data_IF_161796102916
#
_entry.id   IF_161796102916
#
_cell.length_a   1.000
_cell.length_b   1.000
_cell.length_c   1.000
_cell.angle_alpha   90.00
_cell.angle_beta   90.00
_cell.angle_gamma   90.00
#
_symmetry.space_group_name_H-M   'P 1'
#
loop_
_entity.id
_entity.type
_entity.pdbx_description
1 polymer ?
#
# COMPACT_ATOMS: atom_id res chain seq x y z
N UNK A 1 -6.42 25.55 17.65
CA UNK A 1 -7.01 25.78 16.57
C UNK A 1 -7.61 24.76 16.08
N UNK A 2 -9.09 25.32 15.84
CA UNK A 2 -9.92 24.45 15.39
C UNK A 2 -9.50 24.25 13.86
N UNK A 3 -10.09 23.25 13.02
CA UNK A 3 -9.22 22.93 11.95
C UNK A 3 -10.53 22.87 11.03
N UNK A 4 -11.15 23.73 9.94
CA UNK A 4 -11.86 24.05 9.57
C UNK A 4 -12.51 23.72 8.73
N UNK A 5 -11.43 23.02 7.85
CA UNK A 5 -11.05 22.73 6.44
C UNK A 5 -10.98 21.09 5.93
N UNK A 6 -11.27 19.84 6.72
CA UNK A 6 -11.45 19.24 7.27
C UNK A 6 -13.03 18.56 7.16
N UNK A 7 -13.17 17.31 6.41
CA UNK A 7 -14.72 16.99 6.79
C UNK A 7 -14.03 15.04 6.77
N UNK A 8 -14.94 14.39 8.00
CA UNK A 8 -14.72 12.61 8.03
C UNK A 8 -16.08 12.79 7.54
N UNK A 9 -15.91 11.62 6.17
CA UNK A 9 -17.04 10.96 5.96
C UNK A 9 -16.99 9.35 6.69
N UNK A 10 -18.36 8.88 7.37
CA UNK A 10 -18.07 7.26 7.93
C UNK A 10 -19.06 6.61 6.70
N UNK A 11 -18.08 6.06 5.97
CA UNK A 11 -18.85 5.07 4.41
C UNK A 11 -18.01 3.81 3.99
N UNK A 12 -18.21 3.27 3.39
CA UNK A 12 -18.05 1.74 2.88
C UNK A 12 -17.59 1.85 1.63
N UNK A 13 -15.90 1.62 1.05
CA UNK A 13 -15.80 2.33 -0.54
C UNK A 13 -16.50 1.73 -1.69
N UNK A 14 -17.23 0.56 -1.04
CA UNK A 14 -17.78 -0.36 -1.78
C UNK A 14 -19.25 -0.02 -2.05
N UNK A 15 -19.91 1.05 -1.26
CA UNK A 15 -21.32 1.09 -0.97
C UNK A 15 -20.99 2.43 -0.52
N UNK A 16 -21.09 3.85 -1.30
CA UNK A 16 -20.81 5.11 -0.97
C UNK A 16 -21.47 6.44 -1.82
N UNK A 17 -21.18 7.41 -1.63
CA UNK A 17 -22.08 8.37 -2.46
C UNK A 17 -21.01 9.34 -3.16
N UNK A 18 -20.18 9.14 -3.03
CA UNK A 18 -18.73 10.12 -3.53
C UNK A 18 -18.80 10.23 -4.82
N UNK A 19 -18.99 11.21 -5.46
CA UNK A 19 -19.06 11.98 -6.90
C UNK A 19 -17.71 11.30 -7.54
N UNK A 20 -18.57 10.81 -8.90
CA UNK A 20 -16.98 10.88 -9.70
C UNK A 20 -16.45 12.19 -10.07
N UNK A 21 -15.20 12.02 -10.83
CA UNK A 21 -14.19 13.24 -10.60
C UNK A 21 -14.49 14.73 -9.85
N UNK A 22 -14.45 13.66 -8.86
CA UNK A 22 -14.70 15.07 -7.53
C UNK A 22 -13.19 15.77 -6.94
N UNK A 23 -12.00 15.15 -6.84
CA UNK A 23 -10.65 15.01 -6.46
C UNK A 23 -9.74 15.48 -7.01
N UNK A 24 -8.99 16.41 -7.09
CA UNK A 24 -7.72 16.96 -7.33
C UNK A 24 -7.09 15.24 -6.97
N UNK A 25 -6.79 14.89 -5.75
CA UNK A 25 -5.77 14.08 -5.46
C UNK A 25 -6.36 13.21 -4.44
N UNK A 26 -6.11 11.32 -4.62
CA UNK A 26 -6.62 10.16 -3.62
C UNK A 26 -5.40 9.82 -3.52
N UNK A 27 -5.19 9.74 -2.03
CA UNK A 27 -4.55 9.24 -1.08
C UNK A 27 -4.97 7.46 -0.30
N UNK A 28 -4.71 6.64 -0.91
CA UNK A 28 -5.66 5.03 -0.43
C UNK A 28 -4.07 4.40 -0.54
N UNK A 29 -3.46 4.58 0.71
CA UNK A 29 -2.69 3.37 1.49
C UNK A 29 -2.50 2.98 2.60
N UNK A 30 -2.19 1.56 2.48
CA UNK A 30 -2.74 0.86 3.83
C UNK A 30 -4.02 0.29 4.01
N UNK A 31 -5.06 0.59 2.82
CA UNK A 31 -6.52 0.16 2.78
C UNK A 31 -6.70 -0.90 2.43
N UNK A 32 -6.81 -0.84 0.74
CA UNK A 32 -7.24 -1.99 -0.50
C UNK A 32 -6.93 -3.37 -0.16
N UNK A 33 -5.53 -3.37 0.18
CA UNK A 33 -5.21 -4.92 0.70
C UNK A 33 -5.79 -5.41 1.94
N UNK A 34 -6.55 -4.71 2.63
CA UNK A 34 -7.34 -5.41 3.73
C UNK A 34 -8.88 -5.67 3.37
N UNK A 35 -9.09 -5.08 1.93
CA UNK A 35 -10.80 -4.95 1.45
C UNK A 35 -10.97 -6.31 1.26
N UNK A 36 -11.62 -6.62 0.68
CA UNK A 36 -12.90 -8.37 0.21
C UNK A 36 -12.68 -8.25 -0.99
N UNK A 37 -11.85 -7.13 -1.88
CA UNK A 37 -11.68 -6.90 -3.51
C UNK A 37 -10.91 -5.32 -3.51
N UNK A 38 -9.92 -5.81 -3.40
CA UNK A 38 -8.55 -5.14 -3.59
C UNK A 38 -8.74 -3.91 -5.39
N UNK A 39 -8.86 -5.03 -6.42
CA UNK A 39 -9.05 -4.62 -7.71
C UNK A 39 -10.28 -3.78 -8.01
N UNK A 40 -11.66 -4.16 -7.24
CA UNK A 40 -12.69 -3.18 -7.43
C UNK A 40 -12.85 -2.35 -6.71
N UNK A 41 -12.35 -2.09 -5.54
CA UNK A 41 -11.83 -0.77 -4.29
C UNK A 41 -10.95 0.24 -5.30
N UNK A 42 -10.17 -0.34 -5.88
CA UNK A 42 -9.38 0.59 -6.48
C UNK A 42 -9.87 1.15 -7.44
N UNK A 43 -11.03 0.26 -8.84
CA UNK A 43 -11.62 0.89 -9.81
C UNK A 43 -12.84 2.06 -9.31
N UNK A 44 -13.42 1.59 -7.76
CA UNK A 44 -13.72 2.32 -7.19
C UNK A 44 -13.44 3.72 -6.95
N UNK A 45 -12.37 4.10 -6.38
CA UNK A 45 -11.42 5.43 -5.65
C UNK A 45 -10.57 6.15 -6.98
N UNK A 46 -10.76 5.12 -8.06
CA UNK A 46 -10.22 6.03 -9.63
C UNK A 46 -11.36 6.42 -9.82
N UNK A 47 -12.75 6.24 -9.76
CA UNK A 47 -13.30 7.12 -10.25
C UNK A 47 -13.54 8.71 -9.97
N UNK A 48 -13.11 8.89 -8.47
CA UNK A 48 -13.28 10.10 -7.59
C UNK A 48 -12.19 10.79 -8.03
N UNK A 49 -11.19 10.48 -8.87
CA UNK A 49 -9.74 11.31 -9.37
C UNK A 49 -10.75 12.39 -10.51
N UNK A 50 -10.49 13.65 -10.58
CA UNK A 50 -10.60 14.45 -11.78
C UNK A 50 -9.37 14.09 -12.65
N UNK A 51 -9.73 14.00 -13.71
CA UNK A 51 -8.78 14.07 -15.11
C UNK A 51 -7.41 15.24 -14.89
N UNK A 52 -6.63 14.73 -14.98
CA UNK A 52 -5.18 15.11 -14.66
C UNK A 52 -4.94 15.15 -13.12
N UNK A 53 -5.63 14.67 -12.61
CA UNK A 53 -5.66 14.31 -10.73
C UNK A 53 -4.78 13.16 -10.55
N UNK A 54 -3.97 12.91 -9.36
CA UNK A 54 -2.78 12.21 -8.70
C UNK A 54 -3.60 11.21 -8.25
N UNK A 55 -3.31 9.95 -7.86
CA UNK A 55 -3.85 8.81 -7.08
C UNK A 55 -2.55 8.61 -6.62
N UNK A 56 -2.23 8.09 -5.31
CA UNK A 56 -1.42 7.20 -4.80
C UNK A 56 -1.91 6.17 -4.09
N UNK A 57 -1.32 4.91 -4.20
CA UNK A 57 -2.14 3.70 -3.85
C UNK A 57 -0.88 3.22 -2.94
N UNK A 58 -0.97 2.59 -1.69
CA UNK A 58 -0.26 1.58 -1.03
C UNK A 58 -0.78 0.61 -0.71
N UNK A 59 -0.13 -0.21 -0.94
CA UNK A 59 -0.51 -1.94 -1.02
C UNK A 59 1.10 -2.84 -0.49
N UNK A 60 0.36 -4.10 0.17
CA UNK A 60 1.37 -4.65 0.41
C UNK A 60 2.14 -5.88 -0.60
N UNK A 61 2.94 -5.82 -0.76
CA UNK A 61 3.75 -6.50 -1.85
C UNK A 61 4.31 -7.99 -1.78
N UNK A 62 3.72 -8.42 -2.72
CA UNK A 62 4.00 -9.97 -2.77
C UNK A 62 5.32 -10.64 -2.18
N UNK A 63 6.65 -9.76 -2.22
CA UNK A 63 8.18 -10.27 -2.22
C UNK A 63 8.06 -9.44 -1.40
N UNK A 64 8.13 -8.33 -0.72
CA UNK A 64 8.48 -7.71 0.24
C UNK A 64 7.84 -7.87 1.24
N UNK A 65 6.86 -8.87 1.36
CA UNK A 65 6.30 -9.17 2.84
C UNK A 65 6.62 -10.28 3.23
N UNK A 66 7.48 -11.27 2.52
CA UNK A 66 7.92 -12.68 2.62
C UNK A 66 8.40 -12.74 4.07
N UNK A 67 9.23 -11.53 4.31
CA UNK A 67 9.59 -11.84 6.13
C UNK A 67 8.48 -11.50 6.99
N UNK A 68 7.52 -10.82 6.50
CA UNK A 68 5.96 -10.98 7.58
C UNK A 68 5.63 -11.83 7.73
N UNK A 69 5.32 -12.74 6.13
CA UNK A 69 5.15 -13.84 6.26
C UNK A 69 5.18 -15.04 7.20
N UNK A 70 6.32 -15.23 7.40
CA UNK A 70 7.22 -16.04 7.64
C UNK A 70 6.83 -15.97 9.14
N UNK A 71 6.93 -14.76 9.72
CA UNK A 71 6.66 -14.49 10.90
C UNK A 71 5.40 -14.55 11.49
N UNK A 72 4.31 -14.62 10.51
CA UNK A 72 2.89 -14.83 10.82
C UNK A 72 2.95 -16.45 10.56
N UNK A 73 3.50 -16.84 9.95
CA UNK A 73 3.29 -18.86 10.22
C UNK A 73 3.80 -19.27 11.21
N UNK A 74 5.26 -18.33 11.63
CA UNK A 74 5.66 -18.73 13.09
C UNK A 74 4.21 -18.50 13.84
N UNK A 75 3.65 -17.26 14.02
CA UNK A 75 2.82 -17.52 15.28
C UNK A 75 1.47 -18.44 15.25
N UNK A 76 1.18 -18.54 13.98
CA UNK A 76 0.00 -19.27 14.07
C UNK A 76 0.50 -20.62 14.06
N UNK A 77 1.57 -21.59 13.94
CA UNK A 77 2.08 -22.27 14.01
C UNK A 77 2.23 -23.16 15.55
N UNK A 78 2.49 -21.50 16.39
CA UNK A 78 2.83 -21.78 17.83
C UNK A 78 1.26 -21.33 18.42
N UNK A 79 0.26 -21.51 17.65
CA UNK A 79 -1.29 -21.27 18.05
C UNK A 79 -1.40 -19.78 18.68
N UNK A 80 -0.97 -18.49 17.75
CA UNK A 80 -1.14 -17.07 18.86
C UNK A 80 -0.92 -17.17 20.20
N UNK A 81 -0.11 -17.93 20.65
CA UNK A 81 0.02 -18.14 22.28
C UNK A 81 0.93 -16.70 22.63
N UNK A 82 0.93 -16.99 23.84
CA UNK A 82 1.26 -15.34 24.53
C UNK A 82 3.13 -15.40 24.33
N UNK A 83 3.67 -16.67 24.43
CA UNK A 83 5.16 -17.28 23.78
C UNK A 83 5.61 -16.89 22.52
N UNK A 84 4.43 -16.97 21.61
CA UNK A 84 4.76 -16.87 20.14
C UNK A 84 4.47 -14.75 19.55
N UNK A 85 3.74 -14.53 20.34
CA UNK A 85 3.87 -13.16 20.69
C UNK A 85 5.34 -12.44 21.57
N UNK A 86 5.61 -12.75 22.70
CA UNK A 86 7.16 -12.49 22.75
C UNK A 86 8.08 -12.96 21.80
N UNK A 87 7.94 -14.04 20.84
CA UNK A 87 8.77 -14.36 19.91
C UNK A 87 8.95 -13.39 18.88
N UNK A 88 7.25 -13.25 18.44
CA UNK A 88 7.52 -12.28 16.99
C UNK A 88 7.96 -10.39 17.47
N UNK A 89 7.71 -10.19 19.05
CA UNK A 89 7.98 -8.98 19.22
C UNK A 89 9.35 -8.55 18.91
N UNK A 90 10.63 -9.96 19.27
CA UNK A 90 12.11 -9.71 19.32
C UNK A 90 12.11 -10.00 17.92
N UNK A 91 11.45 -10.65 17.24
CA UNK A 91 11.90 -10.84 15.51
C UNK A 91 11.67 -9.39 14.40
N UNK A 92 10.54 -8.70 14.82
CA UNK A 92 9.78 -7.70 14.32
C UNK A 92 11.01 -5.79 14.52
N UNK A 93 11.85 -5.78 13.29
CA UNK A 93 12.12 -4.45 14.10
C UNK A 93 11.23 -3.55 14.53
N UNK A 94 10.29 -3.44 14.30
CA UNK A 94 8.94 -2.70 14.49
C UNK A 94 8.65 -2.63 15.97
N UNK A 95 8.49 -3.71 16.42
CA UNK A 95 8.16 -3.92 17.57
C UNK A 95 9.58 -3.68 18.47
N UNK A 96 10.82 -3.95 17.97
CA UNK A 96 11.95 -3.07 18.64
C UNK A 96 11.95 -2.03 19.17
N UNK A 97 11.54 -0.94 18.66
CA UNK A 97 11.15 0.25 18.91
C UNK A 97 10.62 1.06 19.94
N UNK A 98 11.65 2.25 20.64
CA UNK A 98 10.74 2.90 21.89
C UNK A 98 9.16 3.38 21.08
N UNK A 99 8.44 2.39 21.03
CA UNK A 99 6.56 3.06 21.12
C UNK A 99 6.12 2.46 22.37
N UNK A 100 4.76 3.37 22.59
CA UNK A 100 3.75 2.99 23.48
C UNK A 100 3.27 1.62 22.99
N UNK A 101 2.72 0.87 24.42
CA UNK A 101 2.48 -0.04 24.42
C UNK A 101 1.46 -0.46 22.79
N UNK A 102 0.39 0.64 23.52
CA UNK A 102 -1.01 0.83 22.24
C UNK A 102 -0.19 1.10 20.52
N UNK A 103 0.60 1.55 20.53
CA UNK A 103 0.83 1.46 19.30
C UNK A 103 1.91 0.41 18.82
N UNK A 104 2.53 -0.42 19.19
CA UNK A 104 3.14 -1.70 19.31
C UNK A 104 1.79 -2.86 18.95
N UNK A 105 0.93 -2.53 20.03
CA UNK A 105 -0.73 -3.79 19.86
C UNK A 105 -1.55 -3.47 18.77
N UNK A 106 -1.80 -2.38 18.52
CA UNK A 106 -2.31 -1.90 16.38
C UNK A 106 -0.95 -2.44 15.83
N UNK A 107 0.03 -2.10 15.47
CA UNK A 107 1.16 -2.99 14.77
C UNK A 107 0.92 -4.37 14.88
N UNK A 108 0.88 -4.38 16.04
CA UNK A 108 0.82 -6.23 16.04
C UNK A 108 -0.75 -6.89 15.49
N UNK A 109 -1.49 -6.40 15.91
CA UNK A 109 -2.65 -6.39 15.36
C UNK A 109 -2.95 -6.51 13.80
N UNK A 110 -2.37 -5.21 13.03
CA UNK A 110 -2.34 -5.14 11.87
C UNK A 110 -1.62 -6.21 11.04
N UNK A 111 -0.27 -6.44 11.80
CA UNK A 111 0.79 -7.14 10.96
C UNK A 111 0.33 -9.04 10.66
N UNK A 112 0.18 -9.27 12.31
CA UNK A 112 0.14 -10.74 12.40
C UNK A 112 -1.81 -11.60 13.18
N UNK A 113 -2.64 -10.31 13.11
CA UNK A 113 -3.83 -10.92 13.60
C UNK A 113 -4.96 -9.98 12.33
N UNK A 114 -4.64 -9.37 11.48
CA UNK A 114 -5.64 -8.96 10.53
C UNK A 114 -6.54 -10.37 9.69
N UNK A 115 -7.59 -10.51 9.73
CA UNK A 115 -8.49 -11.58 8.72
C UNK A 115 -8.60 -11.32 7.33
N UNK A 116 -7.89 -10.45 7.16
CA UNK A 116 -8.19 -10.25 5.48
C UNK A 116 -6.60 -9.50 5.38
N UNK A 117 -6.08 -10.26 4.33
CA UNK A 117 -4.78 -9.56 3.78
C UNK A 117 -4.34 -9.76 2.48
N UNK A 118 -4.56 -9.43 1.57
CA UNK A 118 -4.43 -9.55 -0.19
C UNK A 118 -2.47 -8.80 -0.54
N UNK A 119 -1.61 -9.50 -1.35
CA UNK A 119 -0.54 -9.15 -2.02
C UNK A 119 -0.54 -8.56 -3.24
N UNK A 120 -0.04 -7.86 -3.58
CA UNK A 120 0.28 -7.28 -4.96
C UNK A 120 1.58 -7.12 -5.67
N UNK A 121 1.87 -7.55 -6.41
CA UNK A 121 3.28 -6.87 -7.21
C UNK A 121 2.83 -5.05 -7.86
N UNK A 122 3.69 -4.92 -8.04
CA UNK A 122 3.65 -3.30 -8.75
C UNK A 122 3.55 -3.33 -9.65
N UNK A 123 3.99 -4.25 -11.04
CA UNK A 123 3.16 -4.95 -12.18
C UNK A 123 1.28 -4.88 -12.15
N UNK A 124 0.60 -6.26 -11.12
CA UNK A 124 -0.39 -6.04 -10.75
C UNK A 124 -1.23 -4.66 -10.93
N UNK A 125 -0.66 -4.05 -10.02
CA UNK A 125 -1.62 -2.18 -9.63
C UNK A 125 -1.13 -1.61 -10.83
N UNK A 126 -0.45 -1.69 -11.67
CA UNK A 126 0.10 -1.10 -13.14
C UNK A 126 -0.66 -1.41 -14.10
N UNK A 127 -1.36 -2.73 -14.17
CA UNK A 127 -2.26 -3.55 -14.63
C UNK A 127 -3.51 -2.54 -14.52
N UNK A 128 -3.50 -2.44 -13.02
CA UNK A 128 -5.11 -1.84 -13.07
C UNK A 128 -5.22 -0.18 -12.94
N UNK A 129 -4.29 0.39 -13.30
CA UNK A 129 -3.86 1.70 -13.72
C UNK A 129 -3.99 1.75 -14.92
N UNK A 130 -3.46 1.18 -16.29
CA UNK A 130 -4.02 0.95 -17.72
C UNK A 130 -5.41 0.85 -17.75
N UNK A 131 -5.91 -0.67 -16.56
CA UNK A 131 -7.53 -0.62 -16.79
C UNK A 131 -8.72 0.69 -16.77
N UNK A 132 -7.91 1.54 -15.72
CA UNK A 132 -8.49 2.47 -15.62
C UNK A 132 -8.27 3.95 -16.18
N UNK A 133 -7.60 3.71 -17.41
CA UNK A 133 -6.90 5.44 -17.69
C UNK A 133 -6.34 6.28 -16.68
N UNK A 134 -5.11 5.36 -16.24
CA UNK A 134 -4.54 6.43 -14.90
C UNK A 134 -3.10 5.87 -15.76
N UNK A 135 -2.02 6.77 -16.02
CA UNK A 135 -0.63 7.04 -16.41
C UNK A 135 0.01 6.63 -15.24
N UNK A 136 1.16 5.75 -15.35
CA UNK A 136 2.37 5.33 -14.17
C UNK A 136 2.88 6.45 -13.99
N UNK A 137 3.32 7.34 -12.68
CA UNK A 137 4.29 8.01 -12.59
C UNK A 137 5.54 7.45 -11.92
N UNK A 138 5.68 6.72 -11.24
CA UNK A 138 6.54 5.91 -10.71
C UNK A 138 5.81 4.90 -9.38
N UNK A 139 7.04 4.06 -8.57
CA UNK A 139 6.47 3.49 -7.50
C UNK A 139 8.00 3.92 -6.56
N UNK A 140 7.50 3.16 -5.19
CA UNK A 140 8.55 2.72 -3.94
C UNK A 140 8.27 1.52 -3.35
N UNK A 141 9.16 0.59 -3.98
CA UNK A 141 10.70 0.90 -5.22
C UNK A 141 10.21 0.80 -6.21
N UNK A 142 11.52 1.82 -6.75
CA UNK A 142 11.39 2.15 -8.36
C UNK A 142 12.18 1.19 -9.18
N UNK A 143 12.46 0.95 -10.05
CA UNK A 143 13.09 0.12 -11.44
C UNK A 143 14.52 1.33 -11.64
N UNK A 144 14.67 2.21 -10.90
CA UNK A 144 15.77 3.38 -11.39
C UNK A 144 16.61 3.20 -9.96
N UNK A 145 16.04 2.79 -8.95
CA UNK A 145 16.76 3.12 -7.37
C UNK A 145 16.93 4.27 -6.85
N UNK A 146 16.24 5.35 -7.38
CA UNK A 146 16.51 6.73 -7.29
C UNK A 146 15.07 7.19 -6.43
N UNK A 147 16.01 8.24 -5.22
CA UNK A 147 14.16 8.73 -4.58
C UNK A 147 14.18 9.66 -5.44
N UNK A 148 12.56 10.00 -5.67
CA UNK A 148 12.27 11.05 -6.32
C UNK A 148 11.24 12.04 -5.97
N UNK A 149 10.83 12.87 -5.69
CA UNK A 149 9.73 13.50 -5.36
C UNK A 149 8.25 13.43 -6.59
N UNK A 150 7.72 13.44 -6.08
CA UNK A 150 6.42 13.11 -7.23
C UNK A 150 6.45 14.06 -8.33
N UNK A 151 7.18 14.95 -8.21
CA UNK A 151 7.02 16.38 -9.30
C UNK A 151 8.20 15.93 -10.71
N UNK A 152 9.37 14.59 -10.05
CA UNK A 152 10.57 13.98 -10.74
C UNK A 152 9.66 12.82 -11.04
N UNK A 153 8.58 12.40 -11.26
CA UNK A 153 8.60 11.24 -11.55
C UNK A 153 8.27 11.10 -13.10
N UNK A 154 9.01 10.16 -13.89
CA UNK A 154 8.69 10.51 -15.25
C UNK A 154 8.03 9.16 -16.18
N UNK A 155 7.12 8.72 -14.90
CA UNK A 155 5.98 7.84 -15.57
C UNK A 155 7.43 6.39 -16.28
N UNK A 156 9.00 6.69 -16.07
CA UNK A 156 9.83 5.33 -16.60
C UNK A 156 9.18 3.75 -15.27
N UNK A 157 8.87 3.21 -16.49
CA UNK A 157 8.39 1.98 -16.12
C UNK A 157 9.33 1.24 -15.59
N UNK A 158 10.44 0.76 -16.38
CA UNK A 158 12.13 -0.30 -16.16
C UNK A 158 11.36 -1.18 -16.93
N UNK A 159 12.36 -2.05 -17.04
CA UNK A 159 11.96 -3.49 -17.44
C UNK A 159 11.04 -4.16 -16.64
N UNK A 160 10.61 -5.30 -16.81
CA UNK A 160 9.84 -6.43 -15.64
C UNK A 160 11.21 -6.49 -15.01
N UNK A 161 12.06 -7.54 -15.42
CA UNK A 161 13.01 -7.61 -14.46
C UNK A 161 13.77 -7.05 -13.11
N UNK A 162 13.91 -5.64 -13.89
CA UNK A 162 14.38 -4.10 -12.79
C UNK A 162 13.40 -3.99 -11.48
N UNK A 163 12.06 -4.04 -12.54
CA UNK A 163 10.69 -3.87 -11.33
C UNK A 163 10.36 -5.39 -10.29
N UNK A 164 11.00 -6.24 -10.36
CA UNK A 164 11.18 -7.67 -9.92
C UNK A 164 12.33 -7.14 -8.30
N UNK A 165 13.76 -7.32 -9.61
CA UNK A 165 14.90 -7.23 -8.70
C UNK A 165 14.49 -5.86 -7.78
N UNK A 166 13.84 -4.76 -7.90
CA UNK A 166 13.55 -3.68 -6.97
C UNK A 166 12.60 -4.05 -5.86
N UNK A 167 11.49 -5.26 -6.16
CA UNK A 167 10.78 -5.43 -5.25
C UNK A 167 11.69 -6.68 -3.91
N UNK A 168 12.05 -7.35 -5.03
CA UNK A 168 13.17 -8.02 -3.81
C UNK A 168 14.21 -7.28 -3.03
N UNK A 169 14.77 -5.95 -3.37
CA UNK A 169 15.81 -5.35 -2.35
C UNK A 169 14.21 -5.31 -1.36
N UNK A 170 13.35 -5.42 -1.25
CA UNK A 170 12.09 -4.64 0.16
C UNK A 170 12.94 -5.52 1.22
N UNK A 171 13.37 -6.62 0.82
CA UNK A 171 13.60 -8.34 1.53
C UNK A 171 14.79 -7.50 2.64
N UNK A 172 15.60 -6.83 2.01
CA UNK A 172 16.99 -6.08 2.65
C UNK A 172 17.55 -4.93 2.62
N UNK A 173 16.29 -4.01 2.70
CA UNK A 173 16.50 -2.71 2.96
C UNK A 173 15.28 -1.92 3.84
N UNK A 174 15.57 -1.01 4.30
CA UNK A 174 14.45 -0.37 4.81
C UNK A 174 13.43 -0.05 4.28
N UNK A 175 13.25 -0.12 3.18
CA UNK A 175 11.49 0.05 2.30
C UNK A 175 11.14 -0.55 2.11
N UNK A 176 11.48 -1.75 3.29
CA UNK A 176 10.11 -3.02 3.30
C UNK A 176 9.79 -2.78 5.00
N UNK A 177 10.44 -1.98 5.82
CA UNK A 177 10.42 -1.46 6.88
C UNK A 177 8.71 -1.67 7.70
N UNK A 178 7.98 -1.10 6.73
CA UNK A 178 6.61 -0.67 7.30
C UNK A 178 5.77 -2.14 6.52
N UNK A 179 6.44 -3.28 6.95
CA UNK A 179 5.89 -4.80 6.47
C UNK A 179 5.55 -5.18 5.15
N UNK A 180 6.66 -4.31 4.58
CA UNK A 180 6.19 -4.81 2.63
C UNK A 180 5.44 -3.99 2.13
N UNK A 181 5.29 -2.48 1.97
CA UNK A 181 4.10 -1.76 1.73
C UNK A 181 5.33 -1.23 1.02
N UNK A 182 3.98 -1.05 -1.06
CA UNK A 182 4.91 -0.47 -1.67
C UNK A 182 4.02 0.74 -2.23
N UNK A 183 4.74 1.70 -2.67
CA UNK A 183 3.47 2.72 -2.54
C UNK A 183 3.64 3.04 -4.64
N UNK A 184 2.57 2.71 -5.39
CA UNK A 184 2.11 3.41 -6.15
C UNK A 184 1.75 4.73 -6.72
N UNK A 185 2.19 5.54 -7.68
CA UNK A 185 1.59 6.85 -7.86
C UNK A 185 1.04 6.65 -9.67
N UNK A 186 0.06 7.16 -9.64
CA UNK A 186 -0.43 7.69 -10.90
C UNK A 186 -1.12 9.03 -11.19
N UNK A 187 -1.16 9.30 -12.28
CA UNK A 187 -1.97 10.78 -12.89
C UNK A 187 -3.23 10.28 -13.62
N UNK A 188 -4.61 10.55 -13.79
CA UNK A 188 -5.55 10.30 -14.15
C UNK A 188 -5.00 11.30 -15.82
N UNK A 189 -5.76 10.33 -17.13
CA UNK A 189 -5.78 10.47 -18.17
C UNK A 189 -6.70 11.09 -18.71
N UNK A 190 -6.63 12.49 -19.10
CA UNK A 190 -7.99 13.28 -19.48
C UNK A 190 -8.88 12.17 -20.69
N UNK A 191 -10.16 12.45 -20.78
CA UNK A 191 -10.78 11.07 -21.66
C UNK A 191 -10.86 11.66 -22.94
N UNK A 192 -10.03 11.01 -23.87
CA UNK A 192 -10.16 11.73 -25.33
C UNK A 192 -11.50 12.34 -25.82
N UNK A 193 -11.06 13.55 -25.94
CA UNK A 193 -12.31 14.00 -26.76
C UNK A 193 -12.46 13.59 -28.27
#
# INVERSE_FOLDING_TARGET
NAIDNVAFLNADIFNNEVEDNFFDFVWCSGVLHHTKDSKKGFEIISRWVKEDGLIIIGVYNKIGRLRTNFRQAIYKLLRKSVFAMKLISMLDPHLRKNLSHEKKLAWFRDQYDHPVERKHSIDEVMNWFEENNISYLGSIPNSSFEFKTVSQMSGYKGTYLARVFAQILMLFSNLGGEGGLCIIVGKKNNAFK
#
